data_IF_626614301987
#
_entry.id   IF_626614301987
#
_cell.length_a   1.000
_cell.length_b   1.000
_cell.length_c   1.000
_cell.angle_alpha   90.00
_cell.angle_beta   90.00
_cell.angle_gamma   90.00
#
_symmetry.space_group_name_H-M   'P 1'
#
loop_
_entity.id
_entity.type
_entity.pdbx_description
1 polymer ?
#
# COMPACT_ATOMS: atom_id res chain seq x y z
N UNK A 1 -4.02 17.54 -10.66
CA UNK A 1 -3.54 17.98 -10.09
C UNK A 1 -2.84 16.55 -9.70
N UNK A 2 -1.94 16.28 -10.37
CA UNK A 2 -1.04 15.04 -10.20
C UNK A 2 -0.22 14.84 -8.37
N UNK A 3 0.14 15.83 -7.94
CA UNK A 3 0.24 15.59 -6.27
C UNK A 3 -0.41 15.33 -5.49
N UNK A 4 -1.62 15.59 -5.49
CA UNK A 4 -2.86 14.80 -4.82
C UNK A 4 -3.67 13.06 -5.01
N UNK A 5 -3.15 12.88 -5.86
CA UNK A 5 -3.40 11.44 -6.35
C UNK A 5 -2.03 10.30 -5.69
N UNK A 6 -0.80 11.12 -5.73
CA UNK A 6 0.49 11.10 -5.06
C UNK A 6 0.20 10.81 -3.42
N UNK A 7 0.15 12.09 -3.82
CA UNK A 7 -0.75 11.83 -1.55
C UNK A 7 -1.48 10.85 -1.55
N UNK A 8 -2.35 10.34 -2.17
CA UNK A 8 -3.46 9.12 -1.77
C UNK A 8 -3.03 7.95 -2.05
N UNK A 9 -1.42 8.01 -2.90
CA UNK A 9 -1.21 6.75 -2.83
C UNK A 9 0.29 6.54 -1.59
N UNK A 10 0.58 7.32 -1.26
CA UNK A 10 1.18 7.13 0.04
C UNK A 10 0.46 7.50 1.33
N UNK A 11 -0.82 7.87 1.38
CA UNK A 11 -1.98 7.39 1.99
C UNK A 11 -2.12 5.99 2.59
N UNK A 12 -2.49 5.30 1.39
CA UNK A 12 -2.65 4.07 1.53
C UNK A 12 -1.90 2.66 1.86
N UNK A 13 -0.95 3.17 1.22
CA UNK A 13 0.66 2.61 1.56
C UNK A 13 1.31 3.02 3.12
N UNK A 14 0.58 4.11 3.39
CA UNK A 14 1.14 4.16 5.04
C UNK A 14 2.48 4.63 4.82
N UNK A 15 2.99 5.05 3.74
CA UNK A 15 4.06 5.79 3.24
C UNK A 15 4.35 7.37 3.92
N UNK A 16 5.19 7.39 4.85
CA UNK A 16 5.81 8.80 5.43
C UNK A 16 6.31 9.87 4.35
N UNK A 17 6.04 11.02 4.58
CA UNK A 17 6.90 11.94 3.47
C UNK A 17 7.90 12.09 3.52
N UNK A 18 8.68 11.61 4.94
CA UNK A 18 10.63 11.41 5.27
C UNK A 18 10.99 10.29 4.31
N UNK A 19 10.55 9.26 4.14
CA UNK A 19 10.60 7.81 3.30
C UNK A 19 11.01 8.68 2.04
N UNK A 20 9.90 8.87 1.48
CA UNK A 20 9.49 9.48 -0.06
C UNK A 20 10.46 10.29 0.05
N UNK A 21 10.79 11.42 0.47
CA UNK A 21 11.49 12.96 0.04
C UNK A 21 12.80 12.07 0.16
N UNK A 22 13.59 11.29 1.21
CA UNK A 22 14.70 10.48 1.45
C UNK A 22 14.84 9.71 -0.09
N UNK A 23 14.33 8.78 -0.38
CA UNK A 23 13.83 8.24 -1.58
C UNK A 23 13.70 8.82 -2.90
N UNK A 24 13.30 10.09 -2.68
CA UNK A 24 13.59 11.09 -3.82
C UNK A 24 14.55 11.63 -4.43
N UNK A 25 15.37 12.25 -3.18
CA UNK A 25 16.72 12.57 -3.19
C UNK A 25 17.36 11.62 -3.16
N UNK A 26 17.75 10.35 -3.32
CA UNK A 26 19.05 9.09 -3.65
C UNK A 26 18.22 8.81 -5.27
N UNK A 27 17.05 9.45 -6.12
CA UNK A 27 17.07 8.86 -7.18
C UNK A 27 17.70 10.06 -8.46
N UNK A 28 18.32 11.27 -7.48
CA UNK A 28 18.55 12.41 -7.87
C UNK A 28 17.34 13.46 -7.64
N UNK A 29 16.24 13.58 -7.16
CA UNK A 29 15.68 15.08 -6.72
C UNK A 29 16.32 16.08 -6.11
N UNK A 30 15.43 17.58 -6.70
CA UNK A 30 16.40 18.47 -6.02
C UNK A 30 15.51 19.31 -5.25
N UNK A 31 14.03 18.87 -5.27
CA UNK A 31 13.23 20.05 -4.77
C UNK A 31 13.11 19.23 -3.21
N UNK A 32 13.06 20.45 -2.07
CA UNK A 32 13.04 20.30 -0.61
C UNK A 32 11.98 20.07 0.08
N UNK A 33 11.85 19.63 1.10
CA UNK A 33 10.93 18.73 2.05
C UNK A 33 9.96 19.51 1.93
N UNK A 34 9.46 20.98 2.10
CA UNK A 34 8.23 21.94 2.26
C UNK A 34 7.74 21.76 0.82
N UNK A 35 8.46 22.17 -0.12
CA UNK A 35 8.18 22.27 -1.57
C UNK A 35 7.67 20.78 -2.06
N UNK A 36 7.84 19.43 -1.50
CA UNK A 36 7.07 18.34 -1.62
C UNK A 36 5.60 18.00 -0.85
N UNK A 37 6.22 18.50 0.14
CA UNK A 37 4.48 18.53 1.50
C UNK A 37 3.71 19.42 0.52
N UNK A 38 4.37 20.43 0.52
CA UNK A 38 2.80 21.96 -0.33
C UNK A 38 3.00 20.98 -1.84
N UNK A 39 3.46 20.03 -2.35
CA UNK A 39 3.12 19.32 -4.04
C UNK A 39 2.13 18.72 -3.55
N UNK A 40 2.16 17.79 -2.71
CA UNK A 40 1.60 16.52 -2.00
C UNK A 40 0.09 17.31 -1.70
N UNK A 41 0.18 18.36 -1.09
CA UNK A 41 -0.80 19.02 -0.72
C UNK A 41 -1.69 19.89 -1.67
N UNK A 42 -1.16 19.64 -3.33
CA UNK A 42 -2.08 21.32 -4.01
C UNK A 42 -1.63 22.16 -3.83
N UNK A 43 -0.88 22.49 -2.98
CA UNK A 43 -0.70 24.46 -2.51
C UNK A 43 0.67 24.37 -3.33
N UNK A 44 1.32 23.39 -4.48
CA UNK A 44 2.42 23.97 -4.95
C UNK A 44 2.27 23.42 -6.09
N UNK A 45 2.48 23.77 -7.45
CA UNK A 45 2.87 23.18 -8.51
C UNK A 45 4.30 22.67 -8.96
N UNK A 46 4.37 21.70 -9.62
CA UNK A 46 5.66 21.37 -9.60
C UNK A 46 5.81 21.04 -11.02
N UNK A 47 6.83 21.37 -12.31
CA UNK A 47 7.04 20.97 -13.24
C UNK A 47 6.93 19.09 -13.64
N UNK A 48 6.32 19.12 -14.83
CA UNK A 48 5.99 17.47 -14.99
C UNK A 48 7.16 16.72 -14.86
N UNK A 49 8.35 16.94 -15.07
CA UNK A 49 9.77 15.66 -14.63
C UNK A 49 9.87 15.95 -13.49
N UNK A 50 9.43 16.84 -12.23
CA UNK A 50 9.93 16.86 -10.88
C UNK A 50 8.51 16.09 -10.17
N UNK A 51 7.21 16.28 -10.89
CA UNK A 51 6.64 15.54 -10.58
C UNK A 51 6.33 14.10 -10.83
N UNK A 52 6.62 13.80 -12.02
CA UNK A 52 6.99 12.22 -12.55
C UNK A 52 8.07 11.66 -11.55
N UNK A 53 9.53 12.34 -10.92
CA UNK A 53 10.17 11.71 -10.33
C UNK A 53 9.65 11.40 -8.63
N UNK A 54 8.63 12.20 -8.29
CA UNK A 54 7.90 11.96 -6.84
C UNK A 54 6.66 10.71 -7.46
N UNK A 55 6.29 10.99 -8.46
CA UNK A 55 5.35 9.81 -8.61
C UNK A 55 6.31 8.03 -8.61
N UNK A 56 7.49 8.48 -9.32
CA UNK A 56 8.19 7.65 -9.57
C UNK A 56 8.79 6.74 -8.03
N UNK A 57 9.34 7.69 -7.44
CA UNK A 57 10.12 7.38 -5.96
C UNK A 57 8.46 6.80 -5.17
N UNK A 58 7.57 6.98 -4.87
CA UNK A 58 6.53 6.57 -4.77
C UNK A 58 5.60 4.99 -4.86
N UNK A 59 6.09 5.10 -6.18
CA UNK A 59 5.97 3.69 -7.38
C UNK A 59 7.01 2.82 -6.80
N UNK A 60 8.35 2.78 -6.68
CA UNK A 60 9.43 1.97 -6.31
C UNK A 60 9.66 1.68 -4.88
N UNK A 61 8.97 2.67 -3.99
CA UNK A 61 8.48 2.57 -2.63
C UNK A 61 7.65 1.58 -2.06
N UNK A 62 6.37 1.25 -3.19
CA UNK A 62 5.41 0.63 -3.18
C UNK A 62 5.90 -0.68 -3.61
N UNK A 63 6.88 -0.77 -4.75
CA UNK A 63 7.32 -2.09 -5.22
C UNK A 63 8.12 -2.77 -4.05
N UNK A 64 9.02 -1.89 -3.77
CA UNK A 64 9.75 -2.76 -2.57
C UNK A 64 9.05 -3.28 -1.11
N UNK A 65 8.12 -2.96 -1.10
CA UNK A 65 6.83 -3.11 0.25
C UNK A 65 5.99 -4.51 -0.26
N UNK A 66 5.68 -4.22 -1.49
CA UNK A 66 5.10 -5.23 -2.25
C UNK A 66 6.06 -7.13 -2.13
N UNK A 67 7.59 -6.67 -2.57
CA UNK A 67 8.03 -7.74 -2.50
C UNK A 67 8.70 -7.75 -1.13
N UNK A 68 8.48 -7.57 0.04
CA UNK A 68 8.62 -7.63 1.08
C UNK A 68 7.29 -8.16 1.74
N UNK A 69 6.56 -8.77 1.02
CA UNK A 69 4.97 -8.83 1.26
C UNK A 69 4.04 -8.49 1.74
N UNK A 70 3.67 -6.51 1.56
CA UNK A 70 2.82 -5.81 1.72
C UNK A 70 1.61 -6.17 0.81
N UNK A 71 0.12 -5.81 1.08
CA UNK A 71 -0.46 -5.95 0.41
C UNK A 71 -0.31 -4.47 -0.82
N UNK A 72 -0.51 -5.46 -2.57
CA UNK A 72 -0.26 -4.46 -2.96
C UNK A 72 -1.32 -3.11 -3.40
N UNK A 73 -0.64 -2.01 -3.05
CA UNK A 73 -1.51 -0.53 -3.18
C UNK A 73 -1.64 -0.02 -4.39
N UNK A 74 -2.78 0.78 -5.06
CA UNK A 74 -2.92 1.50 -5.92
C UNK A 74 -1.72 2.44 -6.13
N UNK A 75 -1.74 2.79 -7.34
CA UNK A 75 -0.34 3.81 -7.85
C UNK A 75 -0.03 5.20 -8.26
N UNK A 76 0.95 5.78 -7.87
CA UNK A 76 0.48 7.34 -8.06
C UNK A 76 1.05 7.14 -9.74
N UNK A 77 -0.26 8.30 -9.89
CA UNK A 77 -0.32 8.48 -11.67
C UNK A 77 0.97 9.41 -12.37
N UNK A 78 1.44 9.20 -13.52
CA UNK A 78 2.42 9.75 -13.74
C UNK A 78 1.40 11.57 -14.72
N UNK A 79 2.36 12.44 -14.61
CA UNK A 79 1.36 13.37 -15.75
C UNK A 79 0.70 13.47 -16.43
N UNK A 80 1.03 12.48 -17.66
CA UNK A 80 0.70 12.23 -18.98
C UNK A 80 -0.78 11.67 -18.72
N UNK A 81 -0.86 10.90 -17.70
CA UNK A 81 -2.42 10.58 -17.47
C UNK A 81 -3.09 11.10 -16.41
N UNK A 82 -2.70 11.94 -15.67
CA UNK A 82 -3.42 13.32 -15.14
C UNK A 82 -3.65 14.15 -16.46
N UNK A 83 -3.71 14.54 -17.64
CA UNK A 83 -4.11 14.72 -18.95
C UNK A 83 -5.51 14.59 -19.41
N UNK A 84 -6.00 15.00 -20.10
CA UNK A 84 -8.05 14.55 -19.77
C UNK A 84 -8.15 14.15 -20.71
N UNK A 85 -7.15 13.41 -21.72
CA UNK A 85 -7.04 13.06 -22.92
C UNK A 85 -7.78 11.38 -22.77
N UNK A 86 -8.81 10.73 -23.57
CA UNK A 86 -9.15 9.49 -23.25
C UNK A 86 -9.06 8.31 -23.52
N UNK A 87 -7.96 7.94 -24.05
CA UNK A 87 -7.00 7.02 -25.01
C UNK A 87 -5.15 6.24 -24.46
N UNK A 88 -5.67 6.19 -23.56
CA UNK A 88 -4.20 5.30 -22.84
C UNK A 88 -5.25 4.20 -22.31
N UNK A 89 -4.83 2.72 -22.75
CA UNK A 89 -5.11 1.48 -22.24
C UNK A 89 -3.88 1.35 -20.55
N UNK A 90 -3.17 2.03 -20.61
CA UNK A 90 -2.24 1.44 -19.26
C UNK A 90 -2.99 1.87 -18.27
N UNK A 91 -4.22 1.77 -17.71
CA UNK A 91 -5.26 1.70 -16.31
C UNK A 91 -4.00 0.82 -15.41
N UNK A 92 -3.12 1.45 -14.98
CA UNK A 92 -2.76 1.70 -13.75
C UNK A 92 -4.33 1.44 -12.55
N UNK A 93 -3.81 1.25 -11.88
CA UNK A 93 -4.93 0.90 -10.53
C UNK A 93 -4.62 2.46 -9.79
N UNK A 94 -5.32 3.86 -10.36
CA UNK A 94 -4.90 4.50 -9.81
C UNK A 94 -5.30 4.94 -7.84
N UNK A 95 -5.16 5.45 -7.17
CA UNK A 95 -6.01 5.79 -6.03
C UNK A 95 -6.92 6.34 -6.52
N UNK A 96 -8.48 6.19 -6.32
CA UNK A 96 -9.39 7.13 -6.22
C UNK A 96 -9.62 7.23 -5.24
N UNK A 97 -9.71 8.35 -4.43
CA UNK A 97 -9.92 8.91 -3.15
C UNK A 97 -11.04 8.05 -2.12
N UNK A 98 -12.03 7.36 -3.65
CA UNK A 98 -13.48 7.28 -2.62
C UNK A 98 -13.65 5.60 -2.49
N UNK A 99 -12.35 4.89 -2.69
CA UNK A 99 -12.29 3.63 -2.46
C UNK A 99 -11.55 2.83 -1.37
N UNK A 100 -12.33 3.16 -0.21
CA UNK A 100 -11.54 2.18 0.58
C UNK A 100 -12.06 0.31 0.42
N UNK A 101 -10.66 -0.40 0.44
CA UNK A 101 -10.25 -1.11 -0.81
C UNK A 101 -11.58 -2.08 -0.45
N UNK A 102 -12.23 -2.28 -1.53
CA UNK A 102 -13.71 -3.55 -1.28
C UNK A 102 -12.51 -4.54 -1.68
N UNK A 103 -12.17 -5.23 -0.86
CA UNK A 103 -11.69 -6.80 -1.08
C UNK A 103 -12.43 -7.50 -2.13
N UNK A 104 -11.91 -8.18 -3.32
CA UNK A 104 -12.16 -8.89 -4.48
C UNK A 104 -12.45 -10.05 -3.46
N UNK A 105 -13.77 -10.61 -3.17
CA UNK A 105 -14.44 -11.45 -3.09
C UNK A 105 -14.67 -12.27 -4.39
N UNK A 106 -13.81 -13.28 -4.42
CA UNK A 106 -13.96 -14.35 -5.75
C UNK A 106 -15.58 -14.55 -6.15
N UNK A 107 -16.19 -14.76 -6.99
CA UNK A 107 -17.56 -15.32 -7.31
C UNK A 107 -17.19 -16.55 -6.97
N UNK A 108 -17.64 -17.25 -5.68
CA UNK A 108 -18.99 -18.31 -5.27
C UNK A 108 -19.87 -18.24 -6.17
N UNK A 109 -19.98 -19.33 -7.38
CA UNK A 109 -21.27 -19.45 -7.50
C UNK A 109 -22.52 -20.48 -6.93
N UNK A 110 -23.45 -20.29 -6.59
CA UNK A 110 -24.47 -20.83 -6.10
C UNK A 110 -24.84 -22.29 -6.68
N UNK A 111 -24.78 -23.38 -5.78
CA UNK A 111 -26.07 -24.18 -5.43
C UNK A 111 -25.97 -25.08 -4.73
N UNK A 112 -26.93 -25.52 -3.37
CA UNK A 112 -26.85 -26.85 -2.69
C UNK A 112 -27.39 -27.92 -3.30
N UNK A 113 -27.82 -28.95 -2.95
CA UNK A 113 -28.05 -29.07 -1.17
C UNK A 113 -27.61 -30.41 -0.67
N UNK A 114 -28.33 -30.60 0.98
CA UNK A 114 -28.34 -31.57 1.40
C UNK A 114 -27.61 -32.84 1.89
N UNK A 115 -26.93 -32.89 2.93
CA UNK A 115 -26.22 -34.08 3.58
C UNK A 115 -26.18 -34.28 4.88
N UNK A 116 -26.73 -35.19 5.75
CA UNK A 116 -26.50 -35.31 7.03
C UNK A 116 -25.68 -36.13 7.78
N UNK A 117 -24.60 -35.66 8.57
CA UNK A 117 -24.13 -36.36 9.51
C UNK A 117 -22.86 -36.34 10.65
N UNK A 118 -23.01 -36.38 11.52
CA UNK A 118 -21.28 -36.78 11.82
C UNK A 118 -21.04 -35.47 12.85
N UNK A 119 -21.12 -36.08 14.26
CA UNK A 119 -20.89 -35.56 15.33
C UNK A 119 -18.79 -35.38 15.29
N UNK A 120 -18.20 -34.70 15.74
CA UNK A 120 -17.40 -34.67 16.69
C UNK A 120 -16.90 -33.29 17.49
N UNK A 121 -16.75 -33.93 19.03
CA UNK A 121 -16.42 -32.70 19.96
C UNK A 121 -15.02 -32.06 19.59
N UNK A 122 -14.22 -31.45 19.54
CA UNK A 122 -12.70 -31.24 20.06
C UNK A 122 -12.25 -31.22 21.60
N UNK A 123 -11.71 -32.67 21.70
CA UNK A 123 -10.93 -32.58 23.09
C UNK A 123 -10.20 -31.48 23.37
N UNK A 124 -9.85 -30.63 24.61
CA UNK A 124 -8.57 -29.78 25.13
C UNK A 124 -7.29 -30.59 25.14
N UNK A 125 -6.49 -29.88 24.64
CA UNK A 125 -4.87 -30.43 24.50
C UNK A 125 -4.49 -31.00 25.63
N UNK A 126 -3.75 -31.61 26.11
CA UNK A 126 -2.80 -31.72 27.39
C UNK A 126 -1.58 -31.27 27.24
N UNK A 127 -1.69 -30.60 28.21
CA UNK A 127 -0.06 -30.52 28.97
C UNK A 127 0.97 -29.88 28.55
N UNK A 128 1.32 -28.80 28.59
CA UNK A 128 2.82 -27.94 28.47
C UNK A 128 3.15 -29.04 29.93
N UNK A 129 4.54 -28.98 30.29
CA UNK A 129 5.30 -29.58 31.45
C UNK A 129 5.73 -28.41 31.73
N UNK A 130 5.76 -28.24 32.99
CA UNK A 130 6.56 -27.33 33.75
C UNK A 130 8.08 -27.51 33.61
N UNK A 131 8.71 -26.75 33.54
CA UNK A 131 9.93 -26.19 34.05
C UNK A 131 10.38 -26.09 35.34
N UNK A 132 10.90 -27.16 36.35
CA UNK A 132 11.47 -27.09 37.38
C UNK A 132 12.69 -26.27 37.27
N UNK A 133 12.68 -24.93 38.04
CA UNK A 133 13.95 -24.46 38.59
C UNK A 133 14.33 -24.86 39.78
N UNK A 134 15.25 -26.02 39.55
CA UNK A 134 16.16 -25.91 41.14
C UNK A 134 17.66 -25.11 41.54
N UNK A 135 16.83 -23.84 41.81
CA UNK A 135 18.41 -22.99 42.16
C UNK A 135 18.64 -23.48 43.93
N UNK A 136 19.74 -24.32 43.91
CA UNK A 136 20.62 -24.44 44.92
C UNK A 136 21.25 -23.12 45.49
N UNK A 137 21.57 -22.64 46.64
CA UNK A 137 21.66 -21.35 47.22
C UNK A 137 21.80 -21.91 48.74
N UNK A 138 23.14 -22.54 49.05
CA UNK A 138 24.30 -21.93 50.13
C UNK A 138 25.38 -22.91 50.07
#
# INVERSE_FOLDING_TARGET
MQGLHTHTAMTHANLSLTIVHDHFLNMGGVIGHLELDAYLHGMLTLPDDESDFVAQAVNELLDDGARNGDVPCCRAPYSAMCSDEPHSPIAVRACTASGRGRVLQAPGGTDGPTGTAGRRVPRPSPLLPAHRSVRRER
#
